data_IF_082773783053
#
_entry.id   IF_082773783053
#
_cell.length_a   1.000
_cell.length_b   1.000
_cell.length_c   1.000
_cell.angle_alpha   90.00
_cell.angle_beta   90.00
_cell.angle_gamma   90.00
#
_symmetry.space_group_name_H-M   'P 1'
#
loop_
_entity.id
_entity.type
_entity.pdbx_description
1 polymer ?
#
# COMPACT_ATOMS: atom_id res chain seq x y z
N UNK A 1 -31.18 55.08 32.40
CA UNK A 1 -31.89 53.70 31.53
C UNK A 1 -31.13 53.13 30.79
N UNK A 2 -30.25 52.14 30.69
CA UNK A 2 -30.01 51.09 29.74
C UNK A 2 -28.82 50.07 29.71
N UNK A 3 -29.49 49.03 30.48
CA UNK A 3 -28.23 47.96 31.02
C UNK A 3 -27.59 47.28 29.29
N UNK A 4 -26.26 46.96 29.18
CA UNK A 4 -25.79 46.54 28.27
C UNK A 4 -25.36 45.10 28.93
N UNK A 5 -25.77 44.08 28.34
CA UNK A 5 -26.12 42.65 28.80
C UNK A 5 -24.54 42.06 28.57
N UNK A 6 -24.43 41.56 29.95
CA UNK A 6 -23.25 40.29 30.49
C UNK A 6 -23.76 39.07 29.26
N UNK A 7 -22.51 39.05 28.18
CA UNK A 7 -22.91 37.60 27.34
C UNK A 7 -22.07 37.10 27.60
N UNK A 8 -22.01 35.91 29.17
CA UNK A 8 -21.40 34.78 29.05
C UNK A 8 -21.03 33.95 28.07
N UNK A 9 -19.83 33.80 27.69
CA UNK A 9 -18.95 33.22 26.83
C UNK A 9 -18.85 32.12 27.74
N UNK A 10 -19.47 30.70 27.75
CA UNK A 10 -19.43 29.30 28.26
C UNK A 10 -18.41 28.96 26.53
N UNK A 11 -16.92 28.50 27.44
CA UNK A 11 -15.79 27.67 26.39
C UNK A 11 -16.10 26.55 26.81
N UNK A 12 -17.25 26.06 26.20
CA UNK A 12 -16.90 24.59 26.07
C UNK A 12 -15.61 23.79 25.49
N UNK A 13 -14.43 23.44 26.07
CA UNK A 13 -13.91 22.51 25.85
C UNK A 13 -14.31 21.42 25.07
N UNK A 14 -14.31 21.00 23.92
CA UNK A 14 -14.70 19.79 23.51
C UNK A 14 -13.64 18.38 23.76
N UNK A 15 -13.66 18.22 24.93
CA UNK A 15 -12.52 16.96 24.97
C UNK A 15 -12.73 15.97 24.02
N UNK A 16 -12.01 15.84 22.51
CA UNK A 16 -11.65 14.92 21.68
C UNK A 16 -11.29 13.83 22.38
N UNK A 17 -12.12 13.07 22.77
CA UNK A 17 -11.06 11.28 23.33
C UNK A 17 -11.24 11.04 22.05
N UNK A 18 -9.76 11.00 21.67
CA UNK A 18 -9.53 10.16 20.67
C UNK A 18 -9.77 8.41 21.50
N UNK A 19 -11.12 7.85 21.30
CA UNK A 19 -11.33 6.70 21.64
C UNK A 19 -10.15 5.67 20.62
N UNK A 20 -8.93 5.37 21.36
CA UNK A 20 -8.21 4.58 20.75
C UNK A 20 -9.01 3.30 20.79
N UNK A 21 -9.52 3.00 20.11
CA UNK A 21 -10.21 1.82 19.61
C UNK A 21 -9.00 0.87 19.49
N UNK A 22 -9.25 -0.53 19.99
CA UNK A 22 -8.54 -1.41 19.52
C UNK A 22 -8.46 -2.09 18.18
N UNK A 23 -7.49 -1.48 17.69
CA UNK A 23 -7.81 -1.62 15.63
C UNK A 23 -7.81 -3.23 15.66
N UNK A 24 -8.61 -4.03 15.71
CA UNK A 24 -8.69 -4.80 14.84
C UNK A 24 -8.00 -4.93 13.49
N UNK A 25 -6.64 -5.52 13.57
CA UNK A 25 -5.84 -5.36 12.32
C UNK A 25 -6.60 -6.06 11.27
N UNK A 26 -7.23 -5.07 10.24
CA UNK A 26 -8.06 -5.12 9.45
C UNK A 26 -7.67 -5.62 7.58
N UNK A 27 -6.80 -6.57 7.63
CA UNK A 27 -6.16 -7.00 6.30
C UNK A 27 -6.55 -6.06 5.34
N UNK A 28 -6.42 -4.75 4.44
CA UNK A 28 -6.59 -4.80 3.21
C UNK A 28 -6.74 -5.61 1.75
N UNK A 29 -8.11 -5.87 1.13
CA UNK A 29 -8.58 -6.45 0.22
C UNK A 29 -7.32 -6.36 -0.82
N UNK A 30 -7.14 -7.38 -1.60
CA UNK A 30 -5.94 -7.42 -2.21
C UNK A 30 -6.60 -6.44 -4.26
N UNK A 31 -5.53 -5.84 -4.58
CA UNK A 31 -6.11 -4.72 -5.82
C UNK A 31 -6.52 -5.60 -6.92
N UNK A 32 -7.47 -5.31 -7.94
CA UNK A 32 -7.42 -6.11 -8.78
C UNK A 32 -6.76 -5.64 -10.52
N UNK A 33 -5.63 -6.39 -10.04
CA UNK A 33 -4.51 -6.10 -11.56
C UNK A 33 -4.95 -6.72 -12.47
N UNK A 34 -5.35 -6.00 -13.67
CA UNK A 34 -5.88 -6.41 -14.99
C UNK A 34 -4.39 -7.43 -15.76
N UNK A 35 -4.57 -8.13 -16.79
CA UNK A 35 -4.40 -8.89 -17.19
C UNK A 35 -3.33 -7.85 -18.54
N UNK A 36 -2.26 -7.44 -18.42
CA UNK A 36 -1.93 -6.15 -18.54
C UNK A 36 -1.93 -6.52 -20.51
N UNK A 37 -1.84 -7.47 -21.26
CA UNK A 37 -1.95 -7.98 -22.76
C UNK A 37 -3.33 -6.63 -23.19
N UNK A 38 -4.33 -6.33 -22.87
CA UNK A 38 -6.05 -5.97 -23.35
C UNK A 38 -6.12 -4.81 -22.51
N UNK A 39 -5.06 -4.02 -21.51
CA UNK A 39 -5.36 -3.22 -20.60
C UNK A 39 -4.99 -2.10 -21.76
N UNK A 40 -6.09 -0.89 -21.00
CA UNK A 40 -5.90 0.19 -21.52
C UNK A 40 -4.99 1.55 -20.78
N UNK A 41 -4.65 2.18 -21.26
CA UNK A 41 -3.65 3.15 -20.38
C UNK A 41 -4.42 3.57 -18.91
N UNK A 42 -5.47 3.80 -19.43
CA UNK A 42 -6.45 4.31 -17.90
C UNK A 42 -6.50 2.92 -16.49
N UNK A 43 -6.70 2.28 -17.56
CA UNK A 43 -7.27 1.00 -16.09
C UNK A 43 -6.01 0.49 -15.74
N UNK A 44 -4.40 0.72 -16.39
CA UNK A 44 -3.21 0.89 -15.89
C UNK A 44 -3.04 1.49 -14.76
N UNK A 45 -2.86 2.62 -15.01
CA UNK A 45 -2.98 4.10 -14.09
C UNK A 45 -3.86 3.79 -12.94
N UNK A 46 -5.26 3.34 -13.12
CA UNK A 46 -6.18 3.47 -11.96
C UNK A 46 -5.65 1.94 -11.43
N UNK A 47 -5.46 0.64 -11.84
CA UNK A 47 -4.57 -0.51 -11.04
C UNK A 47 -3.82 -0.11 -10.66
N UNK A 48 -2.39 0.59 -11.13
CA UNK A 48 -1.02 0.93 -10.22
C UNK A 48 -1.72 2.36 -8.85
N UNK A 49 -2.71 2.75 -8.70
CA UNK A 49 -3.24 3.39 -7.93
C UNK A 49 -3.66 2.68 -6.95
N UNK A 50 -4.77 2.30 -6.90
CA UNK A 50 -5.16 0.70 -6.19
C UNK A 50 -4.10 0.33 -5.39
N UNK A 51 -3.14 -0.39 -6.24
CA UNK A 51 -1.81 -1.19 -5.89
C UNK A 51 -1.43 -0.12 -4.72
N UNK A 52 -0.82 0.64 -5.00
CA UNK A 52 -0.30 1.83 -4.36
C UNK A 52 -1.00 1.75 -2.28
N UNK A 53 -2.06 2.04 -2.89
CA UNK A 53 -2.76 2.05 -1.79
C UNK A 53 -3.03 1.20 -1.48
N UNK A 54 -3.07 -0.55 -1.76
CA UNK A 54 -2.89 -1.43 -1.28
C UNK A 54 -2.11 -1.65 -0.14
N UNK A 55 -0.61 -0.99 -0.48
CA UNK A 55 0.82 -1.70 -0.07
C UNK A 55 0.43 -0.29 0.81
N UNK A 56 0.31 0.91 0.83
CA UNK A 56 0.05 1.81 2.21
C UNK A 56 -0.93 1.14 3.38
N UNK A 57 -2.21 0.58 2.95
CA UNK A 57 -2.64 -0.31 3.68
C UNK A 57 -2.33 -1.23 4.48
N UNK A 58 -1.78 -1.99 3.69
CA UNK A 58 -0.72 -2.98 4.34
C UNK A 58 0.25 -2.92 5.12
N UNK A 59 0.97 -2.22 4.75
CA UNK A 59 1.83 -1.42 5.84
C UNK A 59 1.48 -1.57 7.26
N UNK A 60 0.09 -0.60 7.05
CA UNK A 60 -0.57 -0.11 8.39
C UNK A 60 -1.15 -1.49 9.25
N UNK A 61 -1.63 -2.46 7.98
CA UNK A 61 -1.65 -3.55 8.79
C UNK A 61 -0.38 -3.95 9.18
N UNK A 62 0.64 -4.30 8.67
CA UNK A 62 2.09 -5.29 9.54
C UNK A 62 2.25 -4.31 10.61
N UNK A 63 2.19 -3.33 10.52
CA UNK A 63 2.50 -2.29 11.71
C UNK A 63 1.74 -2.56 13.26
N UNK A 64 0.08 -2.94 12.59
CA UNK A 64 -0.70 -3.17 14.09
C UNK A 64 -0.57 -4.63 14.05
N UNK A 65 -0.20 -5.47 13.47
CA UNK A 65 0.46 -6.93 14.18
C UNK A 65 1.36 -6.63 14.31
N UNK A 66 2.42 -6.11 14.25
CA UNK A 66 3.53 -6.36 15.18
C UNK A 66 3.05 -4.82 16.04
N UNK A 67 2.53 -4.63 16.65
CA UNK A 67 2.03 -4.05 18.05
C UNK A 67 1.48 -4.90 19.02
N UNK A 68 0.54 -6.21 17.98
CA UNK A 68 -0.51 -7.21 18.58
C UNK A 68 0.22 -7.96 19.03
N UNK A 69 1.60 -8.33 18.36
CA UNK A 69 2.91 -9.35 18.91
C UNK A 69 3.62 -8.65 20.04
N UNK A 70 3.94 -7.58 19.83
CA UNK A 70 4.52 -6.74 21.17
C UNK A 70 3.42 -6.96 22.59
N UNK A 71 2.16 -6.67 22.51
CA UNK A 71 1.10 -6.17 23.47
C UNK A 71 0.79 -7.63 24.11
N UNK A 72 1.50 -8.96 23.21
CA UNK A 72 1.12 -10.12 23.51
C UNK A 72 1.74 -10.61 25.09
N UNK A 73 0.67 -10.87 26.05
CA UNK A 73 1.26 -10.78 27.05
C UNK A 73 2.70 -12.31 27.38
N UNK A 74 3.18 -12.37 28.53
CA UNK A 74 4.51 -12.81 27.97
C UNK A 74 3.91 -14.79 28.69
N UNK A 75 2.50 -14.20 29.24
CA UNK A 75 1.87 -15.98 29.26
C UNK A 75 1.08 -16.32 27.93
N UNK A 76 0.77 -15.44 27.07
CA UNK A 76 0.18 -15.78 26.15
C UNK A 76 0.45 -17.59 25.43
N UNK A 77 0.05 -18.22 24.72
CA UNK A 77 0.02 -19.26 23.89
C UNK A 77 1.18 -19.04 23.15
N UNK A 78 1.41 -20.57 22.39
CA UNK A 78 2.17 -20.95 21.71
C UNK A 78 1.53 -20.33 20.68
N UNK A 79 0.20 -21.03 20.24
CA UNK A 79 -1.05 -21.32 19.21
C UNK A 79 -1.42 -19.76 19.34
N UNK A 80 -1.19 -18.66 20.43
CA UNK A 80 -1.74 -17.26 19.95
C UNK A 80 -0.35 -16.52 19.59
N UNK A 81 0.77 -16.83 19.74
CA UNK A 81 2.00 -16.25 18.72
C UNK A 81 1.92 -16.23 17.81
N UNK A 82 1.69 -18.11 17.26
CA UNK A 82 1.51 -18.65 15.81
C UNK A 82 0.48 -18.01 14.80
N UNK A 83 -0.45 -17.74 15.84
CA UNK A 83 -1.81 -17.00 14.64
C UNK A 83 -1.46 -15.82 14.18
N UNK A 84 -0.18 -14.61 15.19
CA UNK A 84 0.13 -13.77 15.15
C UNK A 84 0.71 -13.88 13.71
N UNK A 85 1.69 -14.49 13.94
CA UNK A 85 2.91 -14.86 12.96
C UNK A 85 2.24 -15.24 11.63
N UNK A 86 1.80 -16.11 11.70
CA UNK A 86 0.60 -16.24 10.17
C UNK A 86 -0.44 -15.30 9.83
N UNK A 87 -1.00 -14.04 10.47
CA UNK A 87 -1.24 -12.98 9.88
C UNK A 87 -0.21 -12.00 8.88
N UNK A 88 1.01 -11.89 9.87
CA UNK A 88 1.98 -11.45 9.28
C UNK A 88 2.78 -11.88 7.87
N UNK A 89 3.09 -12.70 8.16
CA UNK A 89 3.07 -13.96 7.01
C UNK A 89 2.14 -13.80 5.79
N UNK A 90 1.23 -14.06 5.92
CA UNK A 90 -0.09 -14.21 5.22
C UNK A 90 0.34 -12.91 4.26
N UNK A 91 0.14 -11.94 5.20
CA UNK A 91 0.40 -10.22 4.36
C UNK A 91 1.63 -9.84 3.76
N UNK A 92 2.58 -10.45 4.08
CA UNK A 92 4.05 -10.24 3.43
C UNK A 92 3.57 -11.33 1.77
N UNK A 93 3.49 -12.05 2.15
CA UNK A 93 2.92 -13.47 1.17
C UNK A 93 2.05 -12.70 -0.33
N UNK A 94 0.74 -11.86 0.45
CA UNK A 94 0.02 -11.30 -0.76
C UNK A 94 0.35 -10.33 -1.36
N UNK A 95 0.91 -8.94 -0.39
CA UNK A 95 2.05 -8.56 -0.93
C UNK A 95 3.08 -8.30 -2.05
N UNK A 96 4.00 -9.84 -2.25
CA UNK A 96 4.81 -10.25 -2.92
C UNK A 96 3.84 -10.67 -4.14
N UNK A 97 2.70 -11.56 -3.96
CA UNK A 97 1.92 -11.80 -5.52
C UNK A 97 1.58 -10.43 -6.11
N UNK A 98 0.71 -9.51 -5.29
CA UNK A 98 0.65 -8.14 -6.19
C UNK A 98 1.77 -7.61 -6.88
N UNK A 99 3.12 -7.93 -5.63
CA UNK A 99 4.14 -7.08 -6.87
C UNK A 99 4.22 -8.01 -7.81
N UNK A 100 4.58 -8.78 -7.85
CA UNK A 100 4.48 -9.80 -9.28
C UNK A 100 3.60 -9.93 -10.07
N UNK A 101 2.29 -9.86 -10.32
CA UNK A 101 0.90 -9.59 -10.43
C UNK A 101 1.44 -7.73 -11.29
N UNK A 102 1.69 -6.97 -10.63
CA UNK A 102 1.77 -5.88 -10.65
C UNK A 102 2.66 -5.55 -11.81
N UNK A 103 3.70 -6.35 -11.50
CA UNK A 103 5.26 -6.45 -12.67
C UNK A 103 4.96 -7.09 -13.86
N UNK A 104 4.17 -8.54 -13.58
CA UNK A 104 3.72 -9.14 -14.94
C UNK A 104 2.87 -8.21 -15.87
N UNK A 105 1.63 -7.78 -15.30
CA UNK A 105 1.14 -6.53 -16.08
C UNK A 105 1.59 -5.45 -16.49
N UNK A 106 2.52 -4.47 -15.75
CA UNK A 106 3.41 -3.67 -16.60
C UNK A 106 4.11 -3.60 -17.69
N UNK A 107 4.63 -5.16 -17.70
CA UNK A 107 5.45 -5.97 -18.67
C UNK A 107 4.94 -6.32 -19.74
N UNK A 108 3.84 -6.71 -19.64
CA UNK A 108 2.62 -6.77 -20.88
C UNK A 108 2.09 -5.42 -21.33
N UNK A 109 1.85 -4.62 -20.76
CA UNK A 109 0.96 -3.49 -21.19
C UNK A 109 2.59 -2.60 -22.09
N UNK A 110 4.10 -2.82 -21.77
CA UNK A 110 4.95 -2.27 -22.52
C UNK A 110 5.15 -2.71 -23.50
N UNK A 111 5.08 -4.04 -23.60
CA UNK A 111 5.04 -5.02 -25.05
C UNK A 111 3.97 -4.24 -26.12
N UNK A 112 2.71 -4.44 -25.49
CA UNK A 112 1.57 -3.96 -25.87
C UNK A 112 1.42 -2.49 -27.04
N UNK A 113 2.46 -2.20 -26.10
CA UNK A 113 1.84 -0.36 -26.84
C UNK A 113 3.12 -0.33 -27.15
N UNK A 114 4.61 -1.68 -27.36
CA UNK A 114 6.02 -1.17 -28.47
C UNK A 114 4.91 -1.39 -29.30
N UNK A 115 4.29 -3.27 -29.72
CA UNK A 115 4.00 -3.40 -31.08
C UNK A 115 3.37 -2.41 -31.67
N UNK A 116 2.49 -1.64 -31.08
CA UNK A 116 0.90 -0.71 -31.48
C UNK A 116 1.65 0.20 -31.97
N UNK A 117 2.92 0.48 -31.35
CA UNK A 117 4.07 1.84 -32.11
C UNK A 117 4.51 1.04 -33.50
N UNK A 118 5.10 -0.19 -33.53
CA UNK A 118 6.55 -0.81 -34.81
C UNK A 118 4.76 -1.09 -35.65
N UNK A 119 3.25 -1.24 -35.41
CA UNK A 119 2.39 -1.03 -36.66
C UNK A 119 2.47 0.22 -36.66
N UNK A 120 2.69 1.16 -36.16
CA UNK A 120 1.81 3.01 -36.31
C UNK A 120 2.87 3.29 -36.89
N UNK A 121 3.87 3.12 -37.83
CA UNK A 121 4.80 3.92 -38.76
C UNK A 121 4.23 4.55 -39.78
N UNK A 122 3.58 5.28 -39.41
CA UNK A 122 3.40 6.85 -40.31
C UNK A 122 2.59 8.44 -39.85
N UNK A 123 2.13 7.65 -37.86
CA UNK A 123 1.48 8.94 -38.32
C UNK A 123 2.13 9.22 -36.22
N UNK A 124 2.59 10.65 -35.84
CA UNK A 124 2.44 11.21 -34.30
C UNK A 124 3.52 10.75 -33.42
N UNK A 125 4.84 10.90 -33.96
CA UNK A 125 5.99 10.87 -33.03
C UNK A 125 5.80 11.92 -31.70
N UNK A 126 4.91 12.27 -31.36
CA UNK A 126 4.40 13.19 -29.78
C UNK A 126 3.87 11.88 -28.72
N UNK A 127 2.86 11.18 -29.41
CA UNK A 127 2.29 10.22 -28.76
C UNK A 127 3.26 8.73 -27.82
N UNK A 128 3.93 8.65 -28.84
CA UNK A 128 5.16 7.70 -28.66
C UNK A 128 6.22 8.22 -27.58
N UNK A 129 6.15 9.51 -27.49
CA UNK A 129 7.19 10.26 -25.88
C UNK A 129 6.33 10.21 -24.73
N UNK A 130 4.67 10.35 -25.20
CA UNK A 130 4.03 10.65 -23.99
C UNK A 130 4.02 9.00 -22.73
N UNK A 131 3.94 7.56 -24.02
CA UNK A 131 3.72 6.12 -23.35
C UNK A 131 5.26 5.83 -22.96
N UNK A 132 6.49 6.39 -23.42
CA UNK A 132 7.34 5.80 -23.10
C UNK A 132 8.19 6.79 -21.59
N UNK A 133 7.75 8.09 -21.37
CA UNK A 133 7.10 8.89 -20.35
C UNK A 133 6.65 8.34 -19.02
N UNK A 134 5.48 7.76 -19.60
CA UNK A 134 4.44 7.01 -18.17
C UNK A 134 5.32 5.47 -18.14
N UNK A 135 6.04 4.64 -18.93
CA UNK A 135 6.55 3.76 -18.25
C UNK A 135 7.71 3.88 -17.24
N UNK A 136 8.69 4.59 -18.15
CA UNK A 136 9.81 4.88 -17.07
C UNK A 136 9.65 5.37 -16.04
N UNK A 137 8.50 6.34 -15.44
CA UNK A 137 8.03 7.09 -14.47
C UNK A 137 7.61 5.68 -13.60
N UNK A 138 6.83 4.69 -14.06
CA UNK A 138 6.44 3.43 -13.44
C UNK A 138 7.56 2.70 -12.88
N UNK A 139 7.95 2.39 -13.45
CA UNK A 139 9.34 1.40 -13.33
C UNK A 139 10.04 1.97 -12.28
N UNK A 140 10.66 3.50 -12.35
CA UNK A 140 11.38 3.90 -11.23
C UNK A 140 10.57 4.02 -10.01
N UNK A 141 9.44 4.55 -9.87
CA UNK A 141 8.96 4.32 -8.40
C UNK A 141 8.39 2.84 -7.86
N UNK A 142 8.52 1.93 -9.13
CA UNK A 142 7.84 0.14 -8.48
C UNK A 142 9.48 -0.15 -7.74
N UNK A 143 10.84 0.13 -8.52
CA UNK A 143 12.17 -0.14 -7.98
C UNK A 143 12.47 0.22 -6.23
N UNK A 144 11.69 1.76 -6.17
CA UNK A 144 11.72 2.71 -5.11
C UNK A 144 11.09 1.56 -3.69
N UNK A 145 9.55 1.54 -4.40
CA UNK A 145 8.98 0.93 -3.26
C UNK A 145 8.94 -0.89 -2.97
N UNK A 146 10.06 -1.36 -4.04
CA UNK A 146 10.44 -2.42 -3.78
C UNK A 146 11.52 -2.18 -2.96
N UNK A 147 12.27 -1.69 -2.93
CA UNK A 147 13.68 -1.88 -2.14
C UNK A 147 13.26 -1.24 -0.89
N UNK A 148 12.25 -0.40 -0.63
CA UNK A 148 11.78 0.08 0.86
C UNK A 148 10.94 -1.53 1.72
N UNK A 149 10.31 -2.00 0.92
CA UNK A 149 9.97 -3.55 1.66
C UNK A 149 10.82 -4.37 1.97
N UNK A 150 11.75 -4.29 1.22
CA UNK A 150 12.99 -5.39 1.48
C UNK A 150 14.14 -4.35 2.67
N UNK A 151 14.10 -2.96 2.38
CA UNK A 151 14.52 -2.80 3.83
C UNK A 151 13.50 -3.22 4.99
N UNK A 152 12.42 -2.25 5.37
CA UNK A 152 11.65 -2.79 5.87
C UNK A 152 11.50 -4.52 6.74
N UNK A 153 11.70 -5.79 5.73
CA UNK A 153 11.66 -6.74 6.17
C UNK A 153 13.01 -7.40 6.54
N UNK A 154 14.33 -7.11 6.33
CA UNK A 154 15.32 -6.97 6.91
C UNK A 154 15.27 -6.45 8.34
N UNK A 155 14.98 -5.14 8.32
CA UNK A 155 14.86 -4.45 9.78
C UNK A 155 14.06 -5.35 10.79
N UNK A 156 12.70 -5.60 10.32
CA UNK A 156 12.19 -6.80 11.19
C UNK A 156 13.08 -8.16 11.50
N UNK A 157 13.38 -8.57 10.85
CA UNK A 157 14.54 -9.67 11.09
C UNK A 157 15.58 -9.38 12.09
N UNK A 158 16.12 -8.10 11.55
CA UNK A 158 16.83 -8.13 12.90
C UNK A 158 16.47 -7.87 14.16
N UNK A 159 15.03 -7.31 13.96
CA UNK A 159 14.60 -6.59 15.48
C UNK A 159 14.03 -7.77 16.27
N UNK A 160 13.65 -9.36 15.46
CA UNK A 160 13.61 -10.77 16.13
C UNK A 160 14.51 -11.18 16.47
N UNK A 161 15.98 -11.46 15.78
CA UNK A 161 16.96 -11.95 16.70
C UNK A 161 17.52 -10.95 17.49
N UNK A 162 17.45 -9.78 17.77
CA UNK A 162 17.88 -9.32 18.92
C UNK A 162 16.70 -9.34 20.44
N UNK A 163 15.49 -9.87 19.99
CA UNK A 163 14.58 -9.97 21.14
C UNK A 163 14.21 -11.53 21.82
N UNK A 164 15.07 -12.35 21.18
CA UNK A 164 15.35 -13.92 21.63
C UNK A 164 16.70 -14.21 22.90
#
# INVERSE_FOLDING_TARGET
MSLLKLTMVTITAALLSSASFARDCTAPAAPDIPKGKDTNTTEMMNARAEFSEYLAQSRQYLACVKDKQMKLAKDATEDEREAVDELYDSMVSNMQTAYEDMGRAAKQFKQTAEAKMDEADAATQSEQDAVARLYKDMVTKLKAASNEVKRAYNDFQEDVEEAE
#
